data_IF_368599088023
#
_entry.id   IF_368599088023
#
_cell.length_a   1.000
_cell.length_b   1.000
_cell.length_c   1.000
_cell.angle_alpha   90.00
_cell.angle_beta   90.00
_cell.angle_gamma   90.00
#
_symmetry.space_group_name_H-M   'P 1'
#
loop_
_entity.id
_entity.type
_entity.pdbx_description
1 polymer ?
#
# COMPACT_ATOMS: atom_id res chain seq x y z
N UNK A 1 -6.51 4.11 -6.48
CA UNK A 1 -7.64 4.98 -6.22
C UNK A 1 -7.53 5.61 -4.86
N UNK A 2 -7.57 4.90 -3.72
CA UNK A 2 -7.46 5.42 -2.22
C UNK A 2 -6.27 6.99 -2.09
N UNK A 3 -5.42 6.04 -2.49
CA UNK A 3 -3.98 6.41 -2.21
C UNK A 3 -4.05 8.27 -2.86
N UNK A 4 -4.96 8.13 -4.31
CA UNK A 4 -4.87 9.73 -4.59
C UNK A 4 -5.88 10.52 -3.84
N UNK A 5 -6.99 10.07 -3.49
CA UNK A 5 -8.37 10.50 -2.65
C UNK A 5 -7.44 11.16 -1.42
N UNK A 6 -6.63 9.87 -0.91
CA UNK A 6 -5.92 11.07 0.71
C UNK A 6 -5.11 11.84 0.13
N UNK A 7 -4.07 11.81 -0.97
CA UNK A 7 -3.41 12.75 -1.66
C UNK A 7 -3.90 14.26 -2.11
N UNK A 8 -4.80 14.12 -2.71
CA UNK A 8 -5.80 15.14 -3.00
C UNK A 8 -6.30 16.01 -2.03
N UNK A 9 -7.33 15.14 -1.17
CA UNK A 9 -7.52 16.26 0.49
C UNK A 9 -6.51 16.73 0.96
N UNK A 10 -5.57 16.13 1.45
CA UNK A 10 -4.13 17.00 2.09
C UNK A 10 -3.91 17.79 1.54
N UNK A 11 -3.58 18.15 -0.26
CA UNK A 11 -3.09 19.05 -0.92
C UNK A 11 -4.18 20.36 -1.40
N UNK A 12 -5.44 19.80 -1.61
CA UNK A 12 -6.85 21.05 -1.30
C UNK A 12 -6.85 21.73 -0.27
N UNK A 13 -6.51 21.41 0.84
CA UNK A 13 -6.51 21.97 2.09
C UNK A 13 -5.19 23.02 2.90
N UNK A 14 -3.72 22.24 1.81
CA UNK A 14 -3.20 23.10 1.52
C UNK A 14 -3.17 24.34 0.80
N UNK A 15 -4.09 24.22 -0.66
CA UNK A 15 -4.20 25.07 -1.39
C UNK A 15 -4.81 25.98 -1.28
N UNK A 16 -6.11 25.73 -0.40
CA UNK A 16 -6.58 26.99 0.16
C UNK A 16 -6.28 27.59 2.11
N UNK A 17 -5.08 27.27 2.41
CA UNK A 17 -4.26 27.65 3.61
C UNK A 17 -5.18 26.88 4.57
N UNK A 18 -5.92 26.36 4.29
CA UNK A 18 -6.84 25.45 5.99
C UNK A 18 -6.37 24.86 6.40
N UNK A 19 -5.03 24.06 6.22
CA UNK A 19 -4.29 23.15 6.78
C UNK A 19 -3.43 24.20 7.59
N UNK A 20 -3.14 25.52 7.67
CA UNK A 20 -2.07 26.73 8.16
C UNK A 20 -2.77 26.64 9.53
N UNK A 21 -4.22 27.15 9.43
CA UNK A 21 -5.34 27.23 10.39
C UNK A 21 -5.06 26.30 11.09
N UNK A 22 -5.14 25.20 11.13
CA UNK A 22 -5.77 23.94 11.59
C UNK A 22 -4.30 23.89 12.78
N UNK A 23 -3.19 24.16 12.50
CA UNK A 23 -2.10 23.57 12.72
C UNK A 23 -1.57 25.10 14.07
N UNK A 24 -2.24 26.05 13.75
CA UNK A 24 -2.46 27.18 14.64
C UNK A 24 -3.30 26.51 15.94
N UNK A 25 -4.27 25.46 16.35
CA UNK A 25 -5.18 25.38 17.00
C UNK A 25 -4.66 24.10 18.06
N UNK A 26 -5.30 24.19 19.49
CA UNK A 26 -4.45 23.66 20.33
C UNK A 26 -4.86 21.89 20.05
N UNK A 27 -4.50 21.65 19.76
CA UNK A 27 -4.83 20.37 18.83
C UNK A 27 -3.96 19.16 18.68
N UNK A 28 -3.91 17.61 19.21
CA UNK A 28 -2.81 16.93 19.04
C UNK A 28 -2.69 16.33 17.38
N UNK A 29 -1.31 16.36 16.75
CA UNK A 29 -1.30 16.18 15.14
C UNK A 29 -1.67 15.31 14.94
N UNK A 30 -1.19 14.31 15.59
CA UNK A 30 -1.63 12.60 15.34
C UNK A 30 -3.31 12.50 14.97
N UNK A 31 -4.47 13.18 15.94
CA UNK A 31 -5.54 13.41 15.93
C UNK A 31 -6.00 14.21 14.14
N UNK A 32 -4.90 15.15 14.12
CA UNK A 32 -5.49 16.14 12.78
C UNK A 32 -5.90 14.90 11.63
N UNK A 33 -4.21 13.93 11.59
CA UNK A 33 -3.86 13.40 10.78
C UNK A 33 -4.54 11.84 11.09
N UNK A 34 -5.09 11.40 12.01
CA UNK A 34 -6.07 10.36 12.29
C UNK A 34 -7.62 10.85 11.48
N UNK A 35 -8.20 11.93 11.64
CA UNK A 35 -9.41 12.67 11.01
C UNK A 35 -9.55 12.83 9.63
N UNK A 36 -7.81 13.29 9.16
CA UNK A 36 -8.08 13.45 7.57
C UNK A 36 -8.26 11.93 6.60
N UNK A 37 -7.21 10.99 7.58
CA UNK A 37 -7.40 9.43 7.01
C UNK A 37 -8.64 8.67 7.03
N UNK A 38 -9.57 8.94 7.76
CA UNK A 38 -10.56 8.23 8.45
C UNK A 38 -11.59 7.81 7.06
N UNK A 39 -11.47 8.80 6.02
CA UNK A 39 -12.67 9.04 4.82
C UNK A 39 -11.44 7.99 3.94
N UNK A 40 -10.72 8.16 3.34
CA UNK A 40 -9.51 7.05 2.74
C UNK A 40 -9.43 5.65 3.25
N UNK A 41 -9.75 5.75 4.84
CA UNK A 41 -9.73 4.40 5.45
C UNK A 41 -10.41 3.29 5.35
N UNK A 42 -12.11 4.29 5.02
CA UNK A 42 -13.48 3.68 4.60
C UNK A 42 -13.14 3.10 3.53
N UNK A 43 -12.84 4.04 2.44
CA UNK A 43 -12.49 2.98 1.02
C UNK A 43 -11.22 2.08 1.04
N UNK A 44 -10.81 2.18 1.59
CA UNK A 44 -9.55 0.87 1.82
C UNK A 44 -10.40 -0.47 2.71
N UNK A 45 -11.39 -0.58 3.35
CA UNK A 45 -12.02 -1.34 3.43
C UNK A 45 -13.00 -1.83 3.31
N UNK A 46 -13.55 -1.00 2.17
CA UNK A 46 -14.89 -1.43 0.91
C UNK A 46 -13.54 -2.03 0.30
N UNK A 47 -11.95 -1.53 -0.44
CA UNK A 47 -11.60 -2.00 -1.23
C UNK A 47 -10.79 -3.59 -1.02
N UNK A 48 -11.20 -3.78 -0.11
CA UNK A 48 -10.50 -5.11 0.96
C UNK A 48 -11.55 -5.87 1.01
N UNK A 49 -12.55 -5.82 1.18
CA UNK A 49 -14.08 -6.62 1.41
C UNK A 49 -13.85 -7.00 -0.04
N UNK A 50 -14.20 -5.85 -1.12
CA UNK A 50 -14.60 -6.30 -3.04
C UNK A 50 -13.33 -6.86 -2.99
N UNK A 51 -12.23 -6.79 -2.71
CA UNK A 51 -10.82 -8.11 -3.22
C UNK A 51 -11.54 -9.62 -2.62
N UNK A 52 -11.43 -9.72 -1.53
CA UNK A 52 -12.38 -10.73 -0.63
C UNK A 52 -13.02 -11.48 -1.80
N UNK A 53 -14.28 -10.94 -1.71
CA UNK A 53 -15.36 -10.93 -2.51
C UNK A 53 -14.81 -11.72 -4.30
N UNK A 54 -14.33 -10.51 -4.83
CA UNK A 54 -13.59 -10.92 -6.45
C UNK A 54 -12.50 -11.74 -6.21
N UNK A 55 -12.11 -12.40 -5.28
CA UNK A 55 -11.10 -13.31 -5.09
C UNK A 55 -12.14 -14.81 -5.08
N UNK A 56 -12.75 -14.61 -3.60
CA UNK A 56 -13.92 -15.88 -3.43
C UNK A 56 -14.81 -16.30 -5.17
N UNK A 57 -15.20 -15.38 -5.73
CA UNK A 57 -15.57 -15.54 -7.06
C UNK A 57 -14.87 -16.29 -7.95
N UNK A 58 -13.30 -15.79 -7.89
CA UNK A 58 -12.33 -16.40 -9.17
C UNK A 58 -12.09 -17.46 -8.67
N UNK A 59 -12.32 -17.83 -7.30
CA UNK A 59 -11.71 -19.34 -7.21
C UNK A 59 -12.73 -19.91 -7.72
N UNK A 60 -13.85 -20.34 -6.94
CA UNK A 60 -14.85 -20.84 -7.60
C UNK A 60 -15.47 -20.79 -8.60
N UNK A 61 -15.64 -19.86 -9.80
CA UNK A 61 -15.36 -19.97 -11.72
C UNK A 61 -14.39 -20.91 -11.42
N UNK A 62 -12.95 -20.63 -11.31
CA UNK A 62 -11.92 -20.91 -11.45
C UNK A 62 -11.82 -22.68 -11.69
N UNK A 63 -12.18 -23.44 -9.73
CA UNK A 63 -12.12 -24.49 -9.56
C UNK A 63 -14.06 -25.02 -10.43
N UNK A 64 -15.36 -24.38 -10.74
CA UNK A 64 -16.17 -25.07 -11.66
C UNK A 64 -15.37 -25.35 -12.88
N UNK A 65 -14.63 -24.73 -12.82
CA UNK A 65 -14.09 -24.96 -14.69
C UNK A 65 -13.33 -26.03 -14.60
N UNK A 66 -12.87 -27.13 -13.38
CA UNK A 66 -11.69 -28.13 -13.10
C UNK A 66 -12.91 -29.56 -14.19
N UNK A 67 -12.91 -30.19 -14.96
CA UNK A 67 -13.22 -31.45 -14.66
C UNK A 67 -13.10 -31.95 -13.41
N UNK A 68 -15.13 -32.40 -13.55
CA UNK A 68 -14.85 -33.52 -12.32
C UNK A 68 -14.64 -34.85 -12.20
N UNK A 69 -14.31 -34.97 -13.66
CA UNK A 69 -13.36 -36.75 -13.61
C UNK A 69 -12.07 -36.83 -12.62
N UNK A 70 -11.81 -35.97 -12.26
CA UNK A 70 -10.46 -36.31 -11.21
C UNK A 70 -10.81 -36.93 -9.80
N UNK A 71 -12.33 -36.41 -9.54
CA UNK A 71 -12.78 -37.31 -8.33
C UNK A 71 -11.87 -36.90 -6.68
N UNK A 72 -10.69 -35.92 -6.84
CA UNK A 72 -9.70 -35.15 -5.73
C UNK A 72 -10.30 -33.82 -5.61
N UNK A 73 -11.47 -34.21 -4.31
CA UNK A 73 -11.93 -33.13 -3.63
C UNK A 73 -10.31 -32.47 -2.81
N UNK A 74 -10.40 -31.05 -3.84
CA UNK A 74 -8.94 -30.28 -3.50
C UNK A 74 -9.00 -29.45 -2.19
N UNK A 75 -10.30 -29.72 -0.84
CA UNK A 75 -10.46 -29.95 0.16
C UNK A 75 -9.28 -30.85 0.92
N UNK A 76 -9.95 -32.45 0.36
CA UNK A 76 -8.58 -33.16 0.78
C UNK A 76 -7.51 -33.73 0.55
N UNK A 77 -7.13 -32.26 -0.10
CA UNK A 77 -5.28 -32.55 -0.61
C UNK A 77 -5.14 -31.35 -0.46
N UNK A 78 -5.65 -30.11 0.72
CA UNK A 78 -5.75 -28.89 1.32
C UNK A 78 -4.98 -28.19 0.78
N UNK A 79 -5.21 -27.66 -0.30
CA UNK A 79 -5.61 -27.25 -1.70
C UNK A 79 -6.57 -26.48 -1.99
N UNK A 80 -7.94 -26.46 -1.02
CA UNK A 80 -8.85 -25.16 -0.55
C UNK A 80 -8.45 -24.71 0.18
N UNK A 81 -9.25 -23.22 -0.12
CA UNK A 81 -8.42 -21.78 0.64
C UNK A 81 -9.00 -21.93 2.25
N UNK A 82 -8.85 -22.53 3.12
CA UNK A 82 -9.24 -22.05 4.18
C UNK A 82 -9.61 -20.54 4.56
N UNK A 83 -11.46 -20.95 5.70
CA UNK A 83 -11.47 -19.54 6.31
C UNK A 83 -10.38 -18.38 6.90
N UNK A 84 -9.39 -19.04 7.32
CA UNK A 84 -7.66 -18.85 8.01
C UNK A 84 -6.99 -17.87 6.80
N UNK A 85 -7.20 -18.50 5.43
CA UNK A 85 -6.11 -18.09 4.42
C UNK A 85 -7.20 -16.76 3.59
N UNK A 86 -8.40 -16.63 3.83
CA UNK A 86 -9.55 -15.38 3.77
C UNK A 86 -9.38 -14.28 4.82
N UNK A 87 -9.32 -14.56 5.97
CA UNK A 87 -8.80 -13.73 6.85
C UNK A 87 -7.54 -12.92 7.19
N UNK A 88 -6.59 -14.03 6.91
CA UNK A 88 -5.11 -13.30 6.72
C UNK A 88 -4.72 -12.70 5.43
N UNK A 89 -5.36 -13.16 4.49
CA UNK A 89 -5.91 -12.20 3.11
C UNK A 89 -5.79 -10.85 3.38
N UNK A 90 -7.51 -10.70 3.98
CA UNK A 90 -8.47 -9.55 4.29
C UNK A 90 -7.17 -8.73 4.68
N UNK A 91 -6.68 -8.95 6.10
CA UNK A 91 -6.04 -8.14 6.63
C UNK A 91 -4.60 -7.65 6.55
N UNK A 92 -3.87 -8.71 5.48
CA UNK A 92 -2.71 -8.08 4.69
C UNK A 92 -3.08 -7.21 3.81
N UNK A 93 -4.26 -7.43 3.21
CA UNK A 93 -4.66 -6.57 2.29
C UNK A 93 -4.82 -4.99 2.97
N UNK A 94 -5.51 -4.98 4.14
CA UNK A 94 -5.82 -3.80 4.82
C UNK A 94 -4.97 -3.27 5.18
N UNK A 95 -3.83 -3.74 5.80
CA UNK A 95 -2.65 -3.44 6.16
C UNK A 95 -1.80 -2.74 5.53
N UNK A 96 -1.66 -3.58 3.88
CA UNK A 96 -1.35 -2.70 2.83
C UNK A 96 -1.65 -1.62 2.19
N UNK A 97 -2.87 -1.43 2.19
CA UNK A 97 -3.59 -0.67 2.12
C UNK A 97 -3.80 0.68 2.68
N UNK A 98 -3.55 0.50 3.97
CA UNK A 98 -3.15 1.65 5.41
C UNK A 98 -1.99 2.34 4.64
N UNK A 99 -1.01 1.34 4.92
CA UNK A 99 0.55 1.56 4.20
C UNK A 99 1.05 2.71 3.37
N UNK A 100 -0.13 2.11 2.11
CA UNK A 100 -0.53 2.83 0.74
C UNK A 100 -0.64 4.09 1.55
N UNK A 101 -1.62 4.48 2.00
CA UNK A 101 -2.50 5.54 2.55
C UNK A 101 -1.52 6.97 3.57
N UNK A 102 -0.71 6.38 4.12
CA UNK A 102 0.48 6.67 5.40
C UNK A 102 1.62 7.17 4.31
N UNK A 103 2.21 6.41 3.35
CA UNK A 103 3.03 7.04 2.27
C UNK A 103 2.32 8.09 1.24
N UNK A 104 1.09 7.97 0.61
CA UNK A 104 0.45 8.52 0.29
C UNK A 104 0.69 10.63 0.81
N UNK A 105 -0.25 10.09 1.92
CA UNK A 105 0.22 11.51 2.79
C UNK A 105 0.94 12.14 3.25
N UNK A 106 2.10 11.20 3.66
CA UNK A 106 3.49 12.13 4.05
C UNK A 106 4.21 12.54 2.47
N UNK A 107 4.22 11.98 1.15
CA UNK A 107 4.69 12.79 0.26
C UNK A 107 3.81 13.52 -0.27
N UNK A 108 2.55 13.65 -0.12
CA UNK A 108 1.31 14.49 -0.55
C UNK A 108 1.73 16.30 0.22
N UNK A 109 2.32 16.31 1.61
CA UNK A 109 2.42 16.95 2.33
C UNK A 109 3.46 18.14 1.41
N UNK A 110 3.95 17.64 1.01
CA UNK A 110 5.44 18.13 -0.19
C UNK A 110 4.69 19.60 -1.43
N UNK A 111 3.98 19.07 -1.89
CA UNK A 111 3.01 19.47 -2.79
C UNK A 111 2.65 21.05 -2.69
N UNK A 112 1.95 21.53 -3.49
CA UNK A 112 1.61 22.94 -3.20
C UNK A 112 0.37 23.27 -3.71
N UNK A 113 -0.43 22.14 -4.35
CA UNK A 113 -1.46 22.07 -5.38
C UNK A 113 -1.85 20.42 -5.56
N UNK A 114 -3.31 20.09 -5.69
CA UNK A 114 -3.65 19.16 -6.07
C UNK A 114 -3.04 18.36 -7.48
N UNK A 115 -2.71 18.70 -7.96
CA UNK A 115 -1.90 18.35 -9.44
C UNK A 115 -0.73 17.86 -9.41
N UNK A 116 -0.21 18.64 -8.24
CA UNK A 116 1.62 18.11 -7.99
C UNK A 116 1.46 17.33 -6.86
N UNK A 117 0.24 16.95 -6.11
CA UNK A 117 0.30 15.92 -4.84
C UNK A 117 0.03 14.53 -5.86
N UNK A 118 -0.78 14.78 -6.95
CA UNK A 118 -1.04 13.62 -7.66
C UNK A 118 0.02 12.86 -9.14
N UNK A 119 1.13 14.13 -9.15
CA UNK A 119 2.51 13.67 -9.42
C UNK A 119 3.51 13.52 -8.65
N UNK A 120 3.35 13.68 -7.46
CA UNK A 120 3.96 12.71 -5.95
C UNK A 120 3.54 11.47 -6.04
N UNK A 121 2.31 11.11 -5.62
CA UNK A 121 2.04 10.08 -5.23
C UNK A 121 1.87 9.26 -6.65
N UNK A 122 1.49 9.40 -7.95
CA UNK A 122 1.89 8.44 -9.16
C UNK A 122 3.14 7.68 -9.19
N UNK A 123 4.56 8.07 -9.20
CA UNK A 123 5.40 6.99 -8.84
C UNK A 123 5.18 6.39 -7.81
N UNK A 124 4.95 6.36 -6.76
CA UNK A 124 4.51 5.33 -5.46
C UNK A 124 3.15 4.32 -5.49
N UNK A 125 2.53 4.27 -6.93
CA UNK A 125 1.82 3.03 -7.49
C UNK A 125 2.75 2.23 -8.02
N UNK A 126 3.81 2.90 -8.55
CA UNK A 126 5.40 1.93 -8.78
C UNK A 126 5.35 1.07 -8.89
N UNK A 127 5.51 1.47 -6.66
CA UNK A 127 5.80 0.27 -5.67
C UNK A 127 5.22 -0.65 -5.33
N UNK A 128 3.67 -0.57 -6.24
CA UNK A 128 2.62 -1.96 -5.88
C UNK A 128 2.48 -2.76 -7.43
N UNK A 129 2.74 -2.07 -8.55
CA UNK A 129 3.01 -2.72 -9.97
C UNK A 129 4.57 -3.40 -10.28
N UNK A 130 5.42 -3.25 -9.90
CA UNK A 130 6.95 -3.51 -9.93
C UNK A 130 6.84 -4.73 -9.12
N UNK A 131 6.58 -5.06 -7.77
CA UNK A 131 6.57 -6.60 -7.15
C UNK A 131 5.18 -7.04 -8.02
N UNK A 132 4.10 -6.36 -8.24
CA UNK A 132 2.99 -7.64 -8.75
C UNK A 132 3.50 -8.16 -10.22
N UNK A 133 4.42 -7.34 -11.59
CA UNK A 133 4.84 -7.56 -12.36
C UNK A 133 5.93 -9.42 -12.06
N UNK A 134 6.64 -9.09 -11.12
CA UNK A 134 7.67 -10.06 -10.80
C UNK A 134 7.06 -11.51 -10.46
N UNK A 135 6.60 -11.22 -9.11
CA UNK A 135 5.51 -12.11 -8.67
C UNK A 135 5.22 -12.94 -9.95
N UNK A 136 4.27 -12.10 -10.77
CA UNK A 136 3.59 -13.01 -11.37
C UNK A 136 4.50 -13.78 -12.38
N UNK A 137 5.18 -14.13 -12.58
CA UNK A 137 6.24 -15.06 -13.26
C UNK A 137 6.78 -16.05 -12.04
N UNK A 138 7.37 -15.10 -11.41
CA UNK A 138 8.03 -16.01 -10.42
C UNK A 138 7.82 -16.36 -8.94
N UNK A 139 8.46 -17.29 -8.06
CA UNK A 139 8.33 -16.98 -6.79
C UNK A 139 9.43 -15.57 -6.22
N UNK A 140 8.83 -15.45 -5.27
CA UNK A 140 10.00 -14.35 -4.34
C UNK A 140 11.25 -15.44 -4.36
N UNK A 141 10.80 -16.49 -3.51
CA UNK A 141 11.89 -17.16 -2.69
C UNK A 141 12.94 -18.10 -4.02
N UNK A 142 12.14 -17.90 -5.29
CA UNK A 142 13.12 -18.48 -5.91
C UNK A 142 14.23 -17.76 -6.82
N UNK A 143 14.52 -16.07 -6.73
CA UNK A 143 15.22 -15.12 -6.92
C UNK A 143 16.51 -15.34 -6.42
N UNK A 144 17.65 -14.69 -7.00
CA UNK A 144 18.58 -14.67 -6.42
C UNK A 144 18.41 -13.43 -5.48
N UNK A 145 19.70 -14.07 -4.23
CA UNK A 145 19.13 -13.39 -2.55
C UNK A 145 19.46 -11.56 -2.81
N UNK A 146 19.87 -10.92 -3.98
CA UNK A 146 19.73 -9.27 -3.55
C UNK A 146 18.68 -8.80 -3.68
N UNK A 147 17.66 -9.79 -5.18
CA UNK A 147 16.47 -9.37 -6.03
C UNK A 147 15.31 -9.85 -4.54
N UNK A 148 15.64 -11.09 -3.76
CA UNK A 148 14.33 -11.17 -3.19
C UNK A 148 14.70 -10.06 -1.65
N UNK A 149 15.36 -9.97 -0.97
CA UNK A 149 15.29 -8.91 -0.19
C UNK A 149 15.19 -7.44 -0.74
N UNK A 150 15.01 -7.25 -2.29
CA UNK A 150 14.77 -5.79 -2.41
C UNK A 150 12.67 -5.57 -2.20
N UNK A 151 12.76 -6.81 -3.06
CA UNK A 151 11.06 -6.82 -3.20
C UNK A 151 10.57 -7.32 -1.57
N UNK A 152 10.97 -8.20 -0.50
CA UNK A 152 10.69 -8.35 0.69
C UNK A 152 10.66 -7.02 1.22
N UNK A 153 11.54 -6.08 0.88
CA UNK A 153 11.53 -4.61 1.50
C UNK A 153 10.35 -4.02 1.11
N UNK A 154 9.63 -3.99 -0.15
CA UNK A 154 8.62 -3.23 -0.31
C UNK A 154 7.28 -4.31 0.40
N UNK A 155 6.50 -3.01 0.88
CA UNK A 155 5.33 -3.45 1.87
C UNK A 155 4.37 -4.17 1.31
N UNK A 156 3.88 -3.97 -0.59
CA UNK A 156 3.66 -4.22 -1.19
C UNK A 156 3.40 -5.63 -1.62
N UNK A 157 4.86 -5.95 -1.58
CA UNK A 157 4.75 -7.71 -1.81
C UNK A 157 4.13 -8.61 -0.70
N UNK A 158 4.25 -8.32 0.45
CA UNK A 158 3.31 -8.67 1.39
C UNK A 158 2.17 -9.22 0.92
N UNK A 159 0.92 -8.64 0.97
CA UNK A 159 -0.20 -9.02 0.38
C UNK A 159 -0.48 -9.97 -0.78
N UNK A 160 0.26 -9.62 -1.59
CA UNK A 160 0.60 -11.12 -2.83
C UNK A 160 1.13 -12.06 -2.28
N UNK A 161 2.08 -12.69 -0.85
CA UNK A 161 2.36 -13.50 -0.72
C UNK A 161 1.28 -14.39 0.06
N UNK A 162 0.31 -13.27 0.67
CA UNK A 162 -0.71 -13.48 1.32
C UNK A 162 -1.34 -14.03 0.87
N UNK A 163 -1.78 -14.05 -0.34
CA UNK A 163 -2.79 -14.26 -1.43
C UNK A 163 -2.20 -16.03 -1.38
N UNK A 164 -1.35 -16.25 -1.65
CA UNK A 164 -0.34 -17.84 -2.15
C UNK A 164 -0.87 -18.74 -0.85
N UNK A 165 -1.51 -18.14 0.60
CA UNK A 165 -1.48 -18.99 1.67
C UNK A 165 -2.96 -19.67 1.22
N UNK A 166 -3.82 -19.32 0.31
CA UNK A 166 -4.90 -19.88 0.13
C UNK A 166 -4.44 -21.47 -1.07
N UNK A 167 -3.45 -21.31 -1.06
CA UNK A 167 -2.68 -22.65 -1.34
C UNK A 167 -1.74 -23.61 -1.16
N UNK A 168 -0.62 -22.45 -0.57
CA UNK A 168 0.85 -23.30 0.00
C UNK A 168 0.32 -23.56 1.54
N UNK A 169 -0.89 -23.14 2.38
CA UNK A 169 -0.99 -23.63 3.56
C UNK A 169 0.22 -22.66 4.43
N UNK A 170 0.85 -22.10 4.15
CA UNK A 170 2.20 -21.49 4.58
C UNK A 170 1.58 -20.08 5.22
N UNK A 171 0.56 -20.44 6.40
CA UNK A 171 0.60 -19.11 6.88
C UNK A 171 1.50 -17.97 7.84
N UNK A 172 2.30 -18.75 8.59
CA UNK A 172 3.80 -18.20 8.92
C UNK A 172 4.51 -16.64 8.00
N UNK A 173 4.67 -17.32 6.73
CA UNK A 173 4.97 -16.33 5.65
C UNK A 173 3.63 -14.95 5.78
N UNK A 174 2.91 -14.84 6.04
CA UNK A 174 1.63 -14.04 5.90
C UNK A 174 1.61 -13.49 7.30
N UNK A 175 1.78 -14.47 8.37
CA UNK A 175 1.67 -13.38 9.34
C UNK A 175 2.86 -12.99 9.64
N UNK A 176 4.19 -13.19 9.21
CA UNK A 176 5.16 -12.12 9.49
C UNK A 176 5.22 -11.32 8.50
N UNK A 177 4.81 -11.22 7.28
CA UNK A 177 4.65 -10.33 6.09
C UNK A 177 3.51 -9.11 6.59
N UNK A 178 2.49 -9.58 7.74
CA UNK A 178 1.30 -8.60 7.88
C UNK A 178 2.52 -7.40 9.25
N UNK A 179 3.52 -8.87 9.60
CA UNK A 179 3.82 -7.79 10.90
C UNK A 179 4.20 -6.66 10.61
N UNK A 180 4.99 -7.53 9.61
CA UNK A 180 6.59 -6.20 8.98
C UNK A 180 5.57 -5.38 8.07
N UNK A 181 4.44 -4.89 7.83
CA UNK A 181 3.84 -4.37 7.07
C UNK A 181 3.72 -3.33 7.80
N UNK A 182 2.36 -3.59 8.71
CA UNK A 182 2.10 -2.75 10.51
C UNK A 182 3.14 -1.91 11.20
N UNK A 183 4.39 -2.45 11.26
CA UNK A 183 5.44 -2.06 12.11
C UNK A 183 5.58 -0.86 10.78
N UNK A 184 5.93 -1.25 9.58
CA UNK A 184 6.48 -0.47 8.45
C UNK A 184 5.52 1.02 8.92
N UNK A 185 4.18 0.65 8.42
CA UNK A 185 2.86 1.74 8.67
C UNK A 185 2.90 2.39 9.90
N UNK A 186 2.98 1.83 10.92
CA UNK A 186 3.22 2.75 12.32
C UNK A 186 4.41 3.82 12.18
N UNK A 187 5.77 3.51 11.47
CA UNK A 187 6.35 4.06 11.46
C UNK A 187 6.86 5.18 10.44
N UNK A 188 6.17 5.13 9.17
CA UNK A 188 5.57 6.10 8.59
C UNK A 188 4.46 6.94 8.97
N UNK A 189 3.53 6.36 9.71
CA UNK A 189 2.83 7.32 10.27
C UNK A 189 3.17 8.62 11.32
N UNK A 190 4.16 7.44 12.03
CA UNK A 190 4.92 8.61 13.30
C UNK A 190 5.55 9.47 12.44
N UNK A 191 6.19 9.20 11.14
CA UNK A 191 6.99 9.91 10.43
C UNK A 191 6.04 10.92 9.60
N UNK A 192 4.98 10.74 9.63
CA UNK A 192 3.52 11.83 8.99
C UNK A 192 3.41 13.14 9.85
N UNK A 193 3.12 12.02 10.81
CA UNK A 193 2.78 13.08 11.85
C UNK A 193 3.57 14.25 12.32
N UNK A 194 4.75 14.02 12.92
CA UNK A 194 5.99 14.62 12.84
C UNK A 194 6.36 15.49 11.79
N UNK A 195 6.12 14.92 10.44
CA UNK A 195 6.13 16.15 9.54
C UNK A 195 5.14 17.22 9.41
N UNK A 196 4.05 16.81 9.49
CA UNK A 196 3.09 17.47 10.28
C UNK A 196 3.19 18.56 11.51
N UNK A 197 3.69 18.34 11.81
CA UNK A 197 4.67 19.04 13.06
C UNK A 197 5.68 20.41 13.16
N UNK A 198 6.19 20.20 11.99
CA UNK A 198 7.49 20.55 11.72
C UNK A 198 7.32 21.91 10.42
N UNK A 199 7.68 23.36 10.91
CA UNK A 199 7.38 24.51 9.97
C UNK A 199 7.99 23.66 8.71
N UNK A 200 8.43 22.97 8.54
CA UNK A 200 9.14 22.21 7.22
C UNK A 200 8.11 22.05 6.01
N UNK A 201 6.47 22.13 6.43
CA UNK A 201 5.37 21.89 5.62
C UNK A 201 5.29 23.09 4.06
N UNK A 202 6.14 24.48 5.45
CA UNK A 202 6.11 25.95 4.46
C UNK A 202 7.02 26.11 3.68
N UNK A 203 8.64 25.05 4.53
CA UNK A 203 9.74 25.64 3.74
C UNK A 203 10.27 24.40 2.88
N UNK A 204 9.60 23.17 2.83
CA UNK A 204 10.19 22.08 1.72
C UNK A 204 9.47 21.98 0.70
N UNK A 205 9.82 22.95 -0.12
CA UNK A 205 9.96 23.04 -1.34
C UNK A 205 10.73 21.77 -2.11
N UNK A 206 10.44 21.08 -3.06
CA UNK A 206 11.37 20.11 -3.32
C UNK A 206 11.40 20.76 -4.80
N UNK A 207 12.52 21.69 -4.34
CA UNK A 207 13.57 22.22 -5.88
C UNK A 207 14.17 21.03 -6.60
N UNK A 208 13.03 20.53 -7.35
CA UNK A 208 14.06 19.98 -8.31
C UNK A 208 15.13 20.36 -9.08
N UNK A 209 16.42 20.34 -8.54
CA UNK A 209 17.76 20.78 -9.15
C UNK A 209 18.12 20.03 -10.86
N UNK A 210 17.13 21.00 -11.55
CA UNK A 210 17.90 20.50 -12.70
C UNK A 210 19.03 20.25 -12.93
N UNK A 211 19.47 18.93 -13.39
CA UNK A 211 20.90 18.67 -13.36
C UNK A 211 21.14 18.66 -14.93
N UNK A 212 21.91 19.97 -14.77
CA UNK A 212 22.51 20.61 -15.94
C UNK A 212 23.41 19.65 -16.85
N UNK A 213 23.35 18.87 -17.62
CA UNK A 213 24.05 17.71 -18.18
C UNK A 213 24.90 18.81 -19.23
N UNK A 214 25.88 19.35 -18.62
CA UNK A 214 27.17 20.19 -19.41
C UNK A 214 27.27 18.88 -20.47
N UNK A 215 27.20 19.72 -21.81
CA UNK A 215 27.45 18.58 -23.01
C UNK A 215 29.33 18.89 -23.20
N UNK A 216 30.31 18.15 -22.89
CA UNK A 216 31.32 17.88 -23.06
C UNK A 216 31.42 18.61 -24.21
N UNK A 217 32.29 19.40 -24.75
CA UNK A 217 32.57 20.07 -26.03
C UNK A 217 34.11 19.63 -26.25
N UNK A 218 34.18 18.99 -26.81
CA UNK A 218 36.08 19.15 -27.80
C UNK A 218 36.40 17.49 -27.59
#
# INVERSE_FOLDING_TARGET
FAMQLAATSVASEKEEKTLETLLTLPINRFTILAGKLTGSIVVAVIGAAAYIVGFNYYMSSFMGMMPTEIGVDLATIGLAPTPISYLLLGVSLFVSLLSALALAISISIFAEDVRGAQALVGPLSMLLVFPMIIMMFTDVYALPFPLMVVLLAIPFTHPMLASKVAFTGDYLTAVIGIVYVSIFTIVVLYIAARLFGTEKILTAKLKFRKLRFRKLKK
#
